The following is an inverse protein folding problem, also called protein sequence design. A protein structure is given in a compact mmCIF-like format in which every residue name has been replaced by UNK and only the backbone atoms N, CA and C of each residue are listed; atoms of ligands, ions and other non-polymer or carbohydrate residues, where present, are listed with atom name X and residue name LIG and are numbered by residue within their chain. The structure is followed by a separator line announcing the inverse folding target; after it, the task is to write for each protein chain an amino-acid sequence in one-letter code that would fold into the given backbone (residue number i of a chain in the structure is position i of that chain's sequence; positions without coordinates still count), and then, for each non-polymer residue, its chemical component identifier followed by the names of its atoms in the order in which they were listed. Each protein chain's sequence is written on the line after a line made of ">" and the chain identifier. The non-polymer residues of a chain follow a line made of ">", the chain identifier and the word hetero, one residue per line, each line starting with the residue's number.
data_IF_042181661627
#
_entry.id   IF_042181661627
#
_cell.length_a   1.000
_cell.length_b   1.000
_cell.length_c   1.000
_cell.angle_alpha   90.00
_cell.angle_beta   90.00
_cell.angle_gamma   90.00
#
_symmetry.space_group_name_H-M   'P 1'
#
loop_
_entity.id
_entity.type
_entity.pdbx_description
1 polymer ?
#
# COMPACT_ATOMS: atom_id res chain seq x y z
N UNK A 1 -20.09 24.83 97.13
CA UNK A 1 -21.10 24.57 95.96
C UNK A 1 -20.71 24.48 95.15
N UNK A 2 -20.61 23.19 94.18
CA UNK A 2 -20.94 22.79 92.85
C UNK A 2 -20.80 21.31 92.96
N UNK A 3 -21.00 20.63 93.14
CA UNK A 3 -21.48 19.49 92.65
C UNK A 3 -22.14 18.81 92.31
N UNK A 4 -22.95 18.33 91.15
CA UNK A 4 -23.77 17.09 90.73
C UNK A 4 -24.20 17.41 89.51
N UNK A 5 -23.53 16.67 88.81
CA UNK A 5 -24.23 16.32 87.23
C UNK A 5 -22.98 15.59 86.57
N UNK A 6 -22.82 14.51 87.38
CA UNK A 6 -22.23 13.49 86.49
C UNK A 6 -22.71 11.70 86.05
N UNK A 7 -23.85 11.73 86.58
CA UNK A 7 -24.47 10.50 86.50
C UNK A 7 -25.52 10.10 85.17
N UNK A 8 -25.72 10.75 84.18
CA UNK A 8 -26.73 10.06 83.15
C UNK A 8 -26.21 9.81 81.91
N UNK A 9 -24.99 10.36 82.08
CA UNK A 9 -24.23 10.64 80.45
C UNK A 9 -23.36 8.84 79.92
N UNK A 10 -23.48 7.81 80.71
CA UNK A 10 -23.19 6.35 80.95
C UNK A 10 -24.12 5.20 80.80
N UNK A 11 -25.44 5.33 80.40
CA UNK A 11 -25.98 5.00 80.45
C UNK A 11 -26.87 5.06 79.13
N UNK A 12 -26.95 6.02 78.06
CA UNK A 12 -26.96 6.33 76.78
C UNK A 12 -26.62 6.17 75.82
N UNK A 13 -24.88 5.71 76.38
CA UNK A 13 -23.84 5.10 75.51
C UNK A 13 -23.80 3.56 75.38
N UNK A 14 -24.07 2.62 75.83
CA UNK A 14 -24.52 1.21 75.84
C UNK A 14 -25.27 1.26 74.65
N UNK A 15 -26.35 1.69 74.62
CA UNK A 15 -27.87 1.52 73.57
C UNK A 15 -27.41 2.05 71.93
N UNK A 16 -26.57 3.19 71.58
CA UNK A 16 -26.02 3.13 70.69
C UNK A 16 -24.84 1.84 70.09
N UNK A 17 -24.03 1.77 71.08
CA UNK A 17 -23.15 0.45 70.65
C UNK A 17 -23.90 -0.89 70.11
N UNK A 18 -24.95 -0.85 70.90
CA UNK A 18 -26.27 -2.46 69.93
C UNK A 18 -26.44 -2.05 69.15
N UNK A 19 -27.36 -0.72 68.65
CA UNK A 19 -27.69 -0.13 67.63
C UNK A 19 -26.76 -0.41 66.10
N UNK A 20 -25.62 0.47 66.94
CA UNK A 20 -24.63 0.62 65.78
C UNK A 20 -24.26 -1.42 65.30
N UNK A 21 -23.96 -2.21 66.02
CA UNK A 21 -23.93 -3.47 65.98
C UNK A 21 -24.69 -4.13 64.89
N UNK A 22 -26.40 -3.73 65.55
CA UNK A 22 -27.32 -4.48 64.76
C UNK A 22 -27.23 -4.18 63.28
N UNK A 23 -26.98 -2.91 63.38
CA UNK A 23 -26.99 -1.91 61.79
C UNK A 23 -25.49 -2.46 60.87
N UNK A 24 -24.44 -2.70 61.07
CA UNK A 24 -23.55 -3.53 60.62
C UNK A 24 -23.90 -4.90 60.24
N UNK A 25 -24.53 -5.27 61.07
CA UNK A 25 -24.72 -7.07 61.05
C UNK A 25 -25.83 -7.02 59.76
N UNK A 26 -26.64 -6.53 59.94
CA UNK A 26 -27.54 -6.02 58.65
C UNK A 26 -27.17 -5.64 57.52
N UNK A 27 -26.33 -4.66 57.17
CA UNK A 27 -25.62 -4.32 56.20
C UNK A 27 -24.74 -5.80 55.98
N UNK A 28 -23.76 -5.78 56.57
CA UNK A 28 -23.21 -7.35 56.04
C UNK A 28 -23.81 -8.06 55.71
N UNK A 29 -24.78 -8.85 55.91
CA UNK A 29 -26.30 -9.53 55.55
C UNK A 29 -26.45 -9.47 54.04
N UNK A 30 -26.86 -8.12 53.98
CA UNK A 30 -27.12 -7.69 52.67
C UNK A 30 -26.17 -7.71 51.71
N UNK A 31 -24.99 -6.88 52.18
CA UNK A 31 -23.76 -7.08 51.22
C UNK A 31 -23.29 -8.72 50.66
N UNK A 32 -23.79 -9.45 51.04
CA UNK A 32 -22.65 -11.14 51.53
C UNK A 32 -24.25 -11.77 50.21
N UNK A 33 -25.43 -11.09 50.33
CA UNK A 33 -26.00 -11.55 49.44
C UNK A 33 -26.30 -10.87 48.15
N UNK A 34 -26.35 -9.83 48.26
CA UNK A 34 -26.13 -9.17 46.64
C UNK A 34 -24.85 -9.56 46.30
N UNK A 35 -23.43 -10.01 47.00
CA UNK A 35 -22.65 -10.59 45.96
C UNK A 35 -22.91 -12.26 45.57
N UNK A 36 -23.68 -12.68 46.37
CA UNK A 36 -23.84 -14.65 45.84
C UNK A 36 -24.54 -14.18 44.99
N UNK A 37 -25.84 -13.48 45.06
CA UNK A 37 -26.47 -12.96 43.77
C UNK A 37 -25.97 -12.77 42.46
N UNK A 38 -25.18 -11.73 42.62
CA UNK A 38 -24.36 -10.96 41.58
C UNK A 38 -23.53 -12.38 41.01
N UNK A 39 -22.57 -13.02 41.42
CA UNK A 39 -22.24 -14.26 41.60
C UNK A 39 -22.63 -15.40 40.55
N UNK A 40 -23.94 -15.62 40.90
CA UNK A 40 -24.97 -16.56 40.42
C UNK A 40 -25.58 -16.27 39.01
N UNK A 41 -25.87 -15.16 38.92
CA UNK A 41 -25.92 -14.36 37.67
C UNK A 41 -24.68 -14.03 36.24
N UNK A 42 -23.95 -13.93 36.98
CA UNK A 42 -22.41 -14.08 36.22
C UNK A 42 -22.10 -15.37 36.11
N UNK A 43 -22.10 -16.61 36.61
CA UNK A 43 -22.13 -17.64 36.19
C UNK A 43 -23.01 -18.35 35.64
N UNK A 44 -23.92 -18.13 35.46
CA UNK A 44 -25.56 -18.62 34.40
C UNK A 44 -24.83 -17.46 32.72
N UNK A 45 -24.33 -16.31 32.87
CA UNK A 45 -24.33 -15.44 32.10
C UNK A 45 -22.99 -16.26 31.09
N UNK A 46 -22.12 -16.73 31.98
CA UNK A 46 -20.97 -16.78 31.37
C UNK A 46 -21.05 -18.68 30.70
N UNK A 47 -22.47 -19.71 31.08
CA UNK A 47 -22.97 -20.69 30.83
C UNK A 47 -23.63 -20.34 29.21
N UNK A 48 -24.24 -19.51 29.36
CA UNK A 48 -24.50 -18.56 27.65
C UNK A 48 -23.71 -18.44 26.44
N UNK A 49 -22.55 -17.45 26.77
CA UNK A 49 -21.65 -16.67 26.54
C UNK A 49 -20.95 -18.29 26.15
N UNK A 50 -20.19 -19.56 26.31
CA UNK A 50 -19.83 -20.50 26.51
C UNK A 50 -20.47 -21.44 25.48
N UNK A 51 -21.82 -21.35 25.30
CA UNK A 51 -22.42 -22.07 24.27
C UNK A 51 -23.05 -21.54 23.85
N UNK A 52 -23.07 -20.21 23.37
CA UNK A 52 -23.21 -19.76 21.97
C UNK A 52 -22.06 -19.49 21.11
N UNK A 53 -20.94 -19.56 21.96
CA UNK A 53 -19.55 -19.15 21.34
C UNK A 53 -19.06 -20.80 20.73
N UNK A 54 -19.42 -21.71 21.32
CA UNK A 54 -19.56 -23.33 21.01
C UNK A 54 -20.09 -23.23 19.46
N UNK A 55 -21.50 -22.95 19.61
CA UNK A 55 -22.24 -22.97 18.60
C UNK A 55 -21.38 -22.17 17.36
N UNK A 56 -21.28 -21.16 17.24
CA UNK A 56 -20.48 -19.92 16.67
C UNK A 56 -19.34 -20.65 16.07
N UNK A 57 -18.53 -21.37 16.59
CA UNK A 57 -17.06 -21.91 16.25
C UNK A 57 -17.51 -23.33 15.66
N UNK A 58 -18.50 -23.60 16.00
CA UNK A 58 -18.98 -25.13 15.38
C UNK A 58 -19.70 -24.53 13.92
N UNK A 59 -20.60 -23.80 13.70
CA UNK A 59 -20.83 -22.99 12.33
C UNK A 59 -19.53 -22.66 11.49
N UNK A 60 -19.10 -21.99 12.07
CA UNK A 60 -17.43 -21.35 11.48
C UNK A 60 -16.86 -22.96 10.99
N UNK A 61 -16.63 -23.49 11.70
CA UNK A 61 -16.20 -24.95 11.37
C UNK A 61 -16.73 -25.97 10.20
N UNK A 62 -18.21 -25.80 10.35
CA UNK A 62 -18.98 -26.14 9.00
C UNK A 62 -18.88 -25.41 7.87
N UNK A 63 -18.31 -23.99 8.00
CA UNK A 63 -18.46 -23.41 6.64
C UNK A 63 -17.05 -23.41 5.82
N UNK A 64 -16.11 -24.00 6.53
CA UNK A 64 -14.70 -24.41 6.23
C UNK A 64 -14.48 -25.99 5.36
N UNK A 65 -15.93 -26.58 5.61
CA UNK A 65 -15.82 -27.70 5.00
C UNK A 65 -16.44 -27.69 3.61
N UNK A 66 -17.27 -26.86 3.91
CA UNK A 66 -18.11 -26.57 2.62
C UNK A 66 -17.78 -25.67 0.93
N UNK A 67 -16.20 -26.08 0.94
CA UNK A 67 -15.91 -25.16 -0.56
C UNK A 67 -14.61 -25.93 -0.99
N UNK A 68 -14.48 -27.20 -1.46
CA UNK A 68 -13.60 -28.06 -2.01
C UNK A 68 -13.85 -27.36 -3.39
N UNK A 69 -13.77 -26.21 -3.70
CA UNK A 69 -13.75 -25.81 -5.06
C UNK A 69 -11.60 -26.87 -5.42
N UNK A 70 -11.62 -27.56 -5.99
CA UNK A 70 -10.40 -28.22 -6.31
C UNK A 70 -10.09 -27.10 -7.14
N UNK A 71 -9.15 -25.91 -6.62
CA UNK A 71 -8.09 -25.21 -6.75
C UNK A 71 -7.29 -26.58 -6.80
N UNK A 72 -7.01 -26.75 -8.67
CA UNK A 72 -5.98 -27.09 -9.20
C UNK A 72 -4.44 -26.56 -8.36
N UNK A 73 -4.11 -26.69 -7.54
CA UNK A 73 -2.89 -26.31 -7.10
C UNK A 73 -1.95 -26.38 -8.30
N UNK A 74 -1.54 -26.21 -9.53
CA UNK A 74 -0.30 -26.15 -10.11
C UNK A 74 0.74 -26.67 -9.21
N UNK A 75 1.03 -28.18 -9.94
CA UNK A 75 1.72 -28.75 -9.21
C UNK A 75 3.11 -28.41 -9.58
N UNK A 76 3.50 -27.30 -8.59
CA UNK A 76 5.00 -27.02 -8.04
C UNK A 76 6.20 -28.26 -9.08
N UNK A 77 5.84 -28.68 -10.25
CA UNK A 77 7.16 -29.27 -10.56
C UNK A 77 8.17 -28.43 -10.46
N UNK A 78 9.39 -28.92 -9.76
CA UNK A 78 10.41 -27.76 -9.66
C UNK A 78 11.14 -27.67 -11.29
N UNK A 79 11.28 -26.15 -11.50
CA UNK A 79 11.55 -26.01 -12.94
C UNK A 79 12.70 -27.18 -13.44
N UNK A 80 12.75 -27.65 -14.68
CA UNK A 80 13.75 -28.36 -15.53
C UNK A 80 14.63 -27.66 -16.20
N UNK A 81 14.26 -26.80 -16.13
CA UNK A 81 15.30 -25.49 -17.05
C UNK A 81 15.85 -24.25 -16.28
N UNK A 82 17.15 -24.15 -16.83
CA UNK A 82 17.49 -23.02 -16.34
C UNK A 82 16.82 -21.40 -16.35
N UNK A 83 15.93 -21.29 -17.32
CA UNK A 83 15.23 -20.39 -17.27
C UNK A 83 13.98 -20.01 -16.71
N UNK A 84 13.37 -21.78 -16.35
CA UNK A 84 11.95 -22.03 -15.51
C UNK A 84 12.80 -21.47 -14.03
N UNK A 85 13.94 -22.13 -13.82
CA UNK A 85 14.37 -21.90 -12.30
C UNK A 85 14.58 -20.19 -12.07
N UNK A 86 14.75 -19.33 -12.81
CA UNK A 86 15.13 -17.92 -12.67
C UNK A 86 13.71 -17.26 -12.71
N UNK A 87 12.95 -17.50 -13.44
CA UNK A 87 11.20 -17.15 -13.38
C UNK A 87 10.79 -17.26 -12.54
N UNK A 88 10.73 -18.48 -11.80
CA UNK A 88 10.71 -18.83 -10.13
C UNK A 88 11.15 -18.40 -9.42
N UNK A 89 12.71 -18.24 -9.11
CA UNK A 89 13.29 -17.19 -8.52
C UNK A 89 12.79 -15.83 -8.40
N UNK A 90 12.30 -15.12 -9.55
CA UNK A 90 11.75 -13.83 -9.97
C UNK A 90 10.44 -13.71 -9.07
N UNK A 91 9.56 -14.96 -9.45
CA UNK A 91 8.25 -14.87 -8.62
C UNK A 91 8.05 -15.03 -7.25
N UNK A 92 8.92 -15.87 -6.47
CA UNK A 92 9.03 -15.73 -5.19
C UNK A 92 10.14 -14.90 -4.48
N UNK A 93 10.61 -14.26 -5.12
CA UNK A 93 10.96 -12.72 -4.75
C UNK A 93 10.09 -11.81 -4.57
N UNK A 94 10.04 -11.58 -2.95
CA UNK A 94 8.86 -10.68 -2.48
C UNK A 94 9.50 -8.86 -3.17
N UNK A 95 10.44 -8.94 -3.33
CA UNK A 95 11.22 -7.41 -3.20
C UNK A 95 10.90 -7.76 -4.43
N UNK A 96 11.04 -8.14 -6.04
CA UNK A 96 10.49 -7.96 -7.29
C UNK A 96 8.58 -7.99 -7.53
N UNK A 97 8.27 -8.69 -6.90
CA UNK A 97 6.49 -8.14 -6.57
C UNK A 97 6.56 -6.90 -5.75
N UNK A 98 7.04 -6.61 -4.91
CA UNK A 98 6.75 -5.47 -4.27
C UNK A 98 7.03 -4.40 -4.41
N UNK A 99 7.66 -4.32 -5.75
CA UNK A 99 8.32 -3.28 -6.42
C UNK A 99 7.77 -2.82 -8.11
N UNK A 100 6.15 -3.28 -7.89
CA UNK A 100 5.56 -3.03 -9.02
C UNK A 100 4.72 -1.80 -8.95
N UNK A 101 4.72 -0.64 -9.93
CA UNK A 101 3.88 0.65 -10.08
C UNK A 101 2.55 0.14 -10.16
N UNK A 102 1.57 -1.16 -10.87
CA UNK A 102 0.36 -0.91 -11.09
C UNK A 102 -0.58 -2.01 -9.68
N UNK A 103 -1.20 -0.76 -9.36
CA UNK A 103 -2.28 -0.98 -8.31
C UNK A 103 -3.70 -1.08 -8.52
N UNK A 104 -4.31 -1.73 -8.43
CA UNK A 104 -5.78 -1.19 -8.40
C UNK A 104 -6.14 0.06 -7.25
N UNK A 105 -6.80 0.84 -8.02
CA UNK A 105 -6.70 2.18 -7.76
C UNK A 105 -8.22 2.79 -7.47
N UNK A 106 -9.26 2.68 -6.57
CA UNK A 106 -10.22 2.98 -6.38
C UNK A 106 -10.67 4.44 -6.06
N UNK A 107 -9.75 5.06 -5.35
CA UNK A 107 -9.80 6.28 -4.78
C UNK A 107 -8.70 7.50 -5.40
N UNK A 108 -8.78 7.74 -6.89
CA UNK A 108 -7.32 8.47 -7.25
C UNK A 108 -8.16 9.99 -7.41
N UNK A 109 -8.73 11.00 -6.79
CA UNK A 109 -8.56 12.35 -7.29
C UNK A 109 -9.47 13.01 -6.98
N UNK A 110 -9.43 13.12 -5.59
CA UNK A 110 -10.55 14.14 -4.61
C UNK A 110 -9.81 15.90 -5.23
N UNK A 111 -8.91 15.86 -5.37
CA UNK A 111 -8.46 17.42 -5.96
C UNK A 111 -7.78 17.87 -7.47
N UNK A 112 -8.74 17.19 -8.17
CA UNK A 112 -9.41 17.75 -9.63
C UNK A 112 -9.68 19.11 -9.54
N UNK A 113 -8.88 20.42 -9.79
CA UNK A 113 -9.23 21.47 -9.97
C UNK A 113 -10.17 21.94 -11.36
N UNK A 114 -11.62 22.18 -10.73
CA UNK A 114 -12.22 22.16 -12.67
C UNK A 114 -11.25 23.30 -13.24
N UNK A 115 -11.28 22.77 -14.21
CA UNK A 115 -10.57 23.42 -15.95
C UNK A 115 -11.84 23.07 -16.58
N UNK A 116 -11.85 24.37 -17.79
CA UNK A 116 -12.69 24.21 -18.99
C UNK A 116 -12.28 23.21 -19.93
N UNK A 117 -13.06 21.86 -20.34
CA UNK A 117 -12.76 20.41 -21.11
C UNK A 117 -14.20 20.09 -20.76
N UNK A 118 -13.69 19.20 -21.96
CA UNK A 118 -14.93 18.25 -22.43
C UNK A 118 -15.46 17.33 -21.32
N UNK A 119 -15.07 17.19 -20.58
CA UNK A 119 -15.41 16.75 -19.30
C UNK A 119 -15.49 17.21 -18.01
N UNK A 120 -16.09 17.08 -16.83
CA UNK A 120 -15.67 17.66 -15.66
C UNK A 120 -15.28 16.64 -14.79
N UNK A 121 -14.34 15.64 -14.46
CA UNK A 121 -13.99 14.42 -13.52
C UNK A 121 -14.04 15.24 -11.92
N UNK A 122 -14.81 14.14 -10.97
CA UNK A 122 -14.80 14.25 -10.03
C UNK A 122 -14.21 13.29 -9.16
N UNK A 123 -14.25 12.22 -9.60
CA UNK A 123 -13.36 11.31 -9.73
C UNK A 123 -12.61 10.13 -10.59
N UNK A 124 -10.97 9.47 -10.39
CA UNK A 124 -10.55 9.20 -11.49
C UNK A 124 -9.96 7.96 -10.63
N UNK A 125 -10.13 6.66 -11.66
CA UNK A 125 -9.68 5.56 -10.59
C UNK A 125 -9.29 4.32 -11.92
N UNK A 126 -8.70 3.38 -11.88
CA UNK A 126 -8.02 2.04 -12.31
C UNK A 126 -8.40 1.07 -11.97
N UNK A 127 -8.81 0.14 -12.61
CA UNK A 127 -8.84 -1.73 -12.13
C UNK A 127 -7.72 -2.12 -13.66
N UNK A 128 -6.82 -3.37 -12.90
CA UNK A 128 -5.83 -3.67 -13.89
C UNK A 128 -5.90 -5.23 -13.41
N UNK A 129 -5.38 -6.22 -14.45
CA UNK A 129 -5.25 -7.44 -14.38
C UNK A 129 -4.17 -7.96 -15.12
N UNK A 130 -3.35 -8.53 -14.42
CA UNK A 130 -2.20 -9.57 -15.02
C UNK A 130 -2.36 -10.17 -16.38
N UNK A 131 -1.81 -10.10 -17.26
CA UNK A 131 -2.68 -11.28 -18.46
C UNK A 131 -1.46 -11.75 -19.22
N UNK A 132 -0.14 -10.96 -19.12
CA UNK A 132 1.00 -11.99 -19.38
C UNK A 132 2.03 -11.33 -18.86
N UNK A 133 3.17 -12.65 -18.58
CA UNK A 133 4.14 -12.80 -17.91
C UNK A 133 5.40 -13.44 -18.47
N UNK A 134 6.53 -12.78 -19.03
CA UNK A 134 7.24 -13.21 -19.93
C UNK A 134 9.19 -12.73 -18.79
N UNK A 135 9.88 -13.95 -19.16
CA UNK A 135 11.00 -13.20 -18.72
C UNK A 135 12.07 -14.05 -19.74
N UNK A 136 12.21 -13.02 -20.29
CA UNK A 136 13.72 -12.99 -21.27
C UNK A 136 14.77 -13.46 -21.13
N UNK A 137 15.74 -14.36 -21.28
CA UNK A 137 16.83 -14.66 -20.41
C UNK A 137 18.14 -14.68 -21.32
N UNK A 138 19.10 -14.06 -21.35
CA UNK A 138 20.63 -14.40 -22.03
C UNK A 138 22.08 -14.96 -20.68
N UNK A 139 22.37 -16.37 -21.09
CA UNK A 139 23.37 -16.30 -20.35
C UNK A 139 24.54 -16.46 -20.85
N UNK A 140 25.62 -15.97 -19.83
CA UNK A 140 26.56 -15.39 -20.18
C UNK A 140 27.90 -15.70 -19.21
N UNK A 141 28.10 -17.26 -19.25
CA UNK A 141 28.94 -17.99 -17.99
C UNK A 141 27.91 -17.91 -16.99
N UNK A 142 28.91 -17.52 -15.50
CA UNK A 142 27.75 -17.66 -14.54
C UNK A 142 27.01 -16.50 -14.10
N UNK A 143 26.55 -15.84 -15.13
CA UNK A 143 25.91 -14.77 -14.99
C UNK A 143 24.30 -14.60 -15.96
N UNK A 144 23.29 -14.46 -15.84
CA UNK A 144 22.54 -14.29 -16.37
C UNK A 144 21.58 -12.85 -16.29
N UNK A 145 21.00 -12.61 -17.55
CA UNK A 145 20.65 -11.00 -17.56
C UNK A 145 18.95 -11.37 -18.12
N UNK A 146 18.41 -10.99 -17.23
CA UNK A 146 16.63 -11.11 -17.22
C UNK A 146 15.91 -9.65 -17.57
N UNK A 147 15.06 -9.71 -18.81
CA UNK A 147 14.60 -8.81 -18.84
C UNK A 147 12.99 -9.87 -18.35
N UNK A 148 12.53 -9.01 -17.35
CA UNK A 148 10.88 -9.64 -17.12
C UNK A 148 10.01 -8.61 -17.23
N UNK A 149 9.10 -8.62 -18.47
CA UNK A 149 8.08 -8.30 -19.05
C UNK A 149 6.74 -8.67 -18.64
N UNK A 150 5.72 -7.72 -17.77
CA UNK A 150 4.64 -8.24 -16.88
C UNK A 150 3.79 -7.10 -17.74
N UNK A 151 2.34 -7.90 -18.77
CA UNK A 151 1.44 -7.19 -19.53
C UNK A 151 0.26 -6.98 -18.72
N UNK A 152 -0.20 -6.23 -18.70
CA UNK A 152 -1.46 -5.75 -17.52
C UNK A 152 -2.49 -5.09 -18.94
N UNK A 153 -3.93 -5.54 -18.56
CA UNK A 153 -5.23 -5.11 -18.89
C UNK A 153 -6.08 -4.47 -18.33
N UNK A 154 -6.53 -3.12 -18.59
CA UNK A 154 -6.92 -2.11 -17.58
C UNK A 154 -8.08 -1.43 -18.10
N UNK A 155 -9.16 -0.67 -17.06
CA UNK A 155 -9.52 0.15 -17.66
C UNK A 155 -9.89 1.20 -16.69
N UNK A 156 -9.65 2.39 -17.18
CA UNK A 156 -9.29 3.93 -16.45
C UNK A 156 -10.91 4.32 -16.25
N UNK A 157 -11.22 4.82 -15.12
CA UNK A 157 -12.85 4.74 -14.72
C UNK A 157 -12.59 6.18 -14.50
N UNK A 158 -13.44 7.53 -14.49
CA UNK A 158 -13.50 8.67 -14.38
C UNK A 158 -15.22 8.58 -14.47
N UNK A 159 -15.44 9.26 -13.04
CA UNK A 159 -17.02 9.76 -12.59
C UNK A 159 -16.93 11.05 -13.26
N UNK A 160 -17.73 11.65 -13.74
CA UNK A 160 -17.31 13.02 -14.86
C UNK A 160 -18.82 13.23 -14.92
N UNK A 161 -18.74 14.75 -14.80
CA UNK A 161 -20.04 15.62 -15.63
C UNK A 161 -19.57 16.00 -16.68
N UNK A 162 -20.89 16.30 -18.04
CA UNK A 162 -20.76 17.07 -19.28
C UNK A 162 -20.87 18.85 -18.93
N UNK A 163 -21.01 18.69 -18.10
CA UNK A 163 -21.70 20.18 -17.46
C UNK A 163 -21.08 20.45 -16.37
N UNK A 164 -20.03 21.86 -16.68
CA UNK A 164 -19.23 22.50 -15.93
C UNK A 164 -19.93 23.17 -14.66
N UNK A 165 -21.07 23.11 -14.22
CA UNK A 165 -22.16 23.42 -12.86
C UNK A 165 -22.31 22.16 -12.53
N UNK A 166 -21.94 21.34 -12.93
CA UNK A 166 -22.53 19.92 -12.12
C UNK A 166 -21.38 19.93 -10.54
N UNK A 167 -22.48 19.63 -9.01
CA UNK A 167 -21.46 19.36 -7.93
C UNK A 167 -21.61 18.11 -8.11
N UNK A 168 -22.19 17.29 -8.75
CA UNK A 168 -21.43 15.16 -8.28
C UNK A 168 -21.64 14.70 -10.25
N UNK A 169 -21.07 13.71 -10.11
CA UNK A 169 -21.20 13.36 -11.29
C UNK A 169 -22.40 12.45 -11.72
N UNK A 170 -22.59 12.81 -13.31
CA UNK A 170 -23.97 12.05 -13.76
C UNK A 170 -23.50 11.08 -14.97
N UNK A 171 -22.38 10.67 -15.38
CA UNK A 171 -21.73 10.05 -16.08
C UNK A 171 -20.15 9.20 -15.43
N UNK A 172 -20.34 8.03 -16.02
CA UNK A 172 -19.18 7.23 -16.07
C UNK A 172 -18.62 6.96 -16.95
N UNK A 173 -17.62 7.04 -17.44
CA UNK A 173 -16.68 6.91 -18.82
C UNK A 173 -15.31 5.71 -18.33
N UNK A 174 -15.52 5.36 -19.18
CA UNK A 174 -14.03 3.90 -19.07
C UNK A 174 -13.29 3.89 -20.07
N UNK A 175 -12.44 3.97 -20.14
CA UNK A 175 -11.34 3.46 -21.24
C UNK A 175 -10.26 2.54 -20.86
N UNK A 176 -10.65 1.68 -22.09
CA UNK A 176 -9.94 0.85 -21.60
C UNK A 176 -8.45 0.90 -21.98
N UNK A 177 -7.01 0.14 -21.62
CA UNK A 177 -5.64 0.04 -21.78
C UNK A 177 -5.15 -1.46 -21.71
N UNK A 178 -3.76 -1.38 -22.30
CA UNK A 178 -3.43 -2.15 -21.97
C UNK A 178 -1.37 -1.53 -21.63
N UNK A 179 -1.14 -1.65 -20.69
CA UNK A 179 0.21 -1.21 -20.02
C UNK A 179 1.36 -2.51 -19.75
N UNK A 180 2.38 -2.09 -20.18
CA UNK A 180 3.30 -2.89 -20.11
C UNK A 180 4.54 -2.27 -18.75
N UNK A 181 5.18 -3.12 -17.99
CA UNK A 181 5.75 -2.92 -16.94
C UNK A 181 7.02 -3.53 -17.24
N UNK A 182 8.40 -3.18 -17.52
CA UNK A 182 9.56 -4.06 -17.69
C UNK A 182 10.31 -3.68 -16.64
N UNK A 183 10.90 -4.85 -16.32
CA UNK A 183 12.21 -4.72 -15.35
C UNK A 183 13.52 -5.57 -15.63
N UNK A 184 15.07 -5.02 -14.96
CA UNK A 184 16.13 -6.31 -15.37
C UNK A 184 16.17 -6.39 -14.07
N UNK A 185 16.76 -7.99 -14.59
CA UNK A 185 17.24 -8.80 -13.51
C UNK A 185 18.43 -9.37 -13.95
N UNK A 186 19.67 -9.66 -12.80
CA UNK A 186 20.56 -10.01 -12.92
C UNK A 186 20.87 -11.88 -12.09
N UNK A 187 20.84 -12.49 -12.62
CA UNK A 187 20.99 -13.77 -11.98
C UNK A 187 22.52 -14.41 -11.87
N UNK A 188 23.27 -14.85 -10.46
CA UNK A 188 24.62 -15.21 -10.47
C UNK A 188 24.07 -16.72 -10.39
N UNK A 189 25.25 -17.94 -11.07
CA UNK A 189 25.29 -19.25 -10.30
C UNK A 189 25.94 -19.37 -9.68
N UNK A 190 25.71 -20.28 -8.75
CA UNK A 190 26.11 -20.62 -7.36
C UNK A 190 26.17 -21.99 -6.93
N UNK A 191 25.77 -22.95 -7.97
CA UNK A 191 26.17 -24.25 -8.05
C UNK A 191 26.05 -24.51 -9.32
N UNK A 192 26.04 -26.22 -8.99
CA UNK A 192 25.94 -26.94 -10.53
C UNK A 192 24.88 -28.54 -9.90
N UNK A 193 24.11 -27.87 -9.24
CA UNK A 193 23.13 -29.33 -8.74
C UNK A 193 22.09 -29.56 -9.87
N UNK A 194 21.77 -31.19 -10.01
CA UNK A 194 20.56 -31.39 -11.36
C UNK A 194 19.54 -30.86 -11.24
N UNK A 195 19.56 -29.72 -9.89
CA UNK A 195 18.42 -29.14 -9.72
C UNK A 195 18.41 -27.95 -10.21
N UNK A 196 18.17 -27.13 -11.05
CA UNK A 196 18.22 -25.93 -11.12
C UNK A 196 18.33 -24.77 -10.58
N UNK A 197 16.85 -24.85 -10.04
CA UNK A 197 15.98 -23.81 -9.09
C UNK A 197 17.89 -23.39 -7.82
N UNK A 198 18.17 -24.82 -7.70
CA UNK A 198 19.22 -24.40 -6.63
C UNK A 198 20.83 -23.72 -6.88
N UNK A 199 21.39 -23.83 -8.18
CA UNK A 199 22.15 -23.09 -9.13
C UNK A 199 22.10 -21.45 -9.13
N UNK A 200 20.89 -21.11 -9.08
CA UNK A 200 20.98 -20.00 -9.66
C UNK A 200 20.19 -18.70 -8.15
N UNK A 201 20.76 -17.80 -8.14
CA UNK A 201 19.86 -16.55 -7.58
C UNK A 201 20.06 -15.09 -8.32
N UNK A 202 19.20 -14.75 -7.44
CA UNK A 202 19.09 -12.95 -7.45
C UNK A 202 20.04 -11.65 -7.29
N UNK A 203 20.86 -11.63 -7.88
CA UNK A 203 22.26 -11.11 -7.28
C UNK A 203 21.60 -9.13 -7.57
N UNK A 204 20.91 -8.72 -8.73
CA UNK A 204 20.76 -7.65 -8.72
C UNK A 204 19.06 -7.08 -9.66
N UNK A 205 18.33 -6.02 -9.30
CA UNK A 205 17.16 -6.08 -9.51
C UNK A 205 17.67 -4.57 -10.65
N UNK A 206 16.84 -3.92 -11.31
CA UNK A 206 16.60 -2.50 -11.62
C UNK A 206 15.44 -2.09 -10.97
N UNK A 207 14.67 -0.76 -11.29
CA UNK A 207 14.15 0.01 -11.15
C UNK A 207 12.56 -0.55 -12.41
N UNK A 208 11.44 -0.78 -11.94
CA UNK A 208 10.45 -1.16 -12.77
C UNK A 208 10.37 0.31 -13.69
N UNK A 209 10.34 0.49 -15.03
CA UNK A 209 9.42 1.47 -15.85
C UNK A 209 8.49 0.85 -16.83
N UNK A 210 7.46 1.62 -17.24
CA UNK A 210 6.45 1.42 -18.24
C UNK A 210 5.51 2.09 -18.47
N UNK A 211 4.48 1.70 -18.54
CA UNK A 211 3.03 1.99 -18.34
C UNK A 211 2.42 1.80 -20.05
N UNK A 212 0.82 2.76 -20.28
CA UNK A 212 0.69 2.78 -21.79
C UNK A 212 1.49 4.18 -22.31
N UNK A 213 2.73 3.38 -22.82
CA UNK A 213 3.62 4.16 -23.95
C UNK A 213 2.94 5.17 -25.17
N UNK A 214 3.56 6.54 -24.86
CA UNK A 214 3.42 7.03 -26.37
C UNK A 214 4.55 7.94 -26.71
N UNK A 215 4.66 8.44 -27.37
CA UNK A 215 5.32 9.91 -28.21
C UNK A 215 5.11 11.04 -27.36
N UNK A 216 4.11 10.86 -26.71
CA UNK A 216 2.84 12.50 -25.81
C UNK A 216 3.47 12.40 -24.72
N UNK A 217 3.90 11.65 -23.78
CA UNK A 217 4.26 12.13 -22.72
C UNK A 217 5.64 10.94 -22.15
N UNK A 218 6.69 11.14 -21.55
CA UNK A 218 8.18 11.13 -21.28
C UNK A 218 8.51 11.36 -20.19
N UNK A 219 8.98 10.44 -19.14
CA UNK A 219 9.38 10.63 -17.78
C UNK A 219 11.06 10.64 -17.95
N UNK A 220 11.38 11.99 -18.00
CA UNK A 220 13.07 11.41 -18.44
C UNK A 220 13.90 11.97 -17.38
N UNK A 221 13.49 12.48 -16.37
CA UNK A 221 14.50 12.30 -14.98
C UNK A 221 13.56 12.16 -13.65
N UNK A 222 13.90 11.76 -12.65
CA UNK A 222 13.91 11.85 -11.30
C UNK A 222 14.86 12.03 -9.84
N UNK A 223 14.76 13.58 -9.57
CA UNK A 223 15.29 13.27 -8.51
C UNK A 223 14.97 13.48 -7.38
N UNK A 224 15.70 12.66 -6.73
CA UNK A 224 14.71 12.60 -4.62
C UNK A 224 16.16 13.33 -3.63
N UNK A 225 15.44 14.53 -3.53
CA UNK A 225 16.08 15.61 -2.20
C UNK A 225 16.25 14.70 -1.05
N UNK A 226 16.94 13.96 -0.48
CA UNK A 226 16.66 13.06 1.15
C UNK A 226 16.91 14.08 1.84
N UNK A 227 16.66 13.95 2.84
CA UNK A 227 16.54 14.46 4.24
C UNK A 227 18.00 14.82 4.99
N UNK A 228 18.74 13.76 4.40
CA UNK A 228 20.12 13.85 4.89
C UNK A 228 21.21 14.74 4.19
N UNK A 229 20.56 15.39 3.29
CA UNK A 229 21.44 16.05 1.93
C UNK A 229 21.64 15.42 0.70
N UNK A 230 21.66 14.08 0.85
CA UNK A 230 22.18 12.94 -0.18
C UNK A 230 20.63 13.39 -1.46
N UNK A 231 21.71 13.50 -3.04
CA UNK A 231 20.82 13.38 -3.62
C UNK A 231 20.82 12.46 -4.69
N UNK A 232 19.55 11.53 -4.90
CA UNK A 232 19.46 10.55 -5.63
C UNK A 232 19.03 11.54 -7.28
N UNK A 233 19.27 10.58 -8.42
CA UNK A 233 19.25 11.11 -10.06
C UNK A 233 19.04 9.75 -10.45
N UNK A 234 18.00 9.64 -11.03
CA UNK A 234 17.68 8.69 -11.97
C UNK A 234 17.10 9.00 -12.98
N UNK A 235 17.65 8.55 -14.34
CA UNK A 235 17.33 9.45 -15.72
C UNK A 235 16.78 7.67 -16.30
N UNK A 236 16.98 6.70 -16.06
CA UNK A 236 16.26 5.20 -16.35
C UNK A 236 16.17 4.56 -15.68
N UNK A 237 15.08 3.92 -15.02
CA UNK A 237 14.70 2.94 -14.28
C UNK A 237 15.50 1.89 -14.28
N UNK A 238 15.32 1.40 -15.80
CA UNK A 238 15.65 0.11 -16.13
C UNK A 238 17.47 -0.04 -16.09
N UNK A 239 18.22 1.09 -16.23
CA UNK A 239 19.03 1.02 -15.47
C UNK A 239 19.78 1.57 -14.50
N UNK A 240 18.86 1.63 -13.56
CA UNK A 240 19.48 1.87 -12.04
C UNK A 240 19.09 0.78 -11.37
N UNK A 241 20.22 0.17 -10.93
CA UNK A 241 20.06 -1.41 -10.50
C UNK A 241 20.35 -1.22 -8.35
N UNK A 242 19.77 -2.22 -7.93
CA UNK A 242 20.09 -2.46 -6.65
C UNK A 242 20.67 -4.11 -6.53
N UNK A 243 21.35 -3.97 -5.65
CA UNK A 243 22.07 -5.40 -5.79
C UNK A 243 21.79 -5.60 -4.72
N UNK A 244 21.57 -6.81 -4.36
CA UNK A 244 21.66 -7.48 -3.15
C UNK A 244 22.69 -7.75 -2.43
N UNK A 245 22.55 -7.53 -0.99
CA UNK A 245 23.42 -7.51 -0.06
C UNK A 245 23.01 -8.75 1.00
N UNK A 246 23.70 -9.07 2.21
CA UNK A 246 23.11 -10.22 3.82
C UNK A 246 21.91 -9.29 4.20
N UNK A 247 20.76 -9.97 3.32
CA UNK A 247 19.94 -9.22 4.21
C UNK A 247 18.76 -8.33 3.20
N UNK A 248 19.47 -7.49 2.98
CA UNK A 248 18.27 -6.40 2.21
C UNK A 248 19.19 -6.18 1.00
N UNK A 249 18.53 -4.92 0.32
CA UNK A 249 18.64 -4.57 -1.14
C UNK A 249 20.10 -3.53 -0.98
N UNK A 250 20.82 -3.25 -1.80
CA UNK A 250 21.70 -2.00 -1.55
C UNK A 250 21.51 -1.03 -2.53
N UNK A 251 21.77 0.28 -2.56
CA UNK A 251 21.50 1.22 -3.01
C UNK A 251 19.88 1.74 -2.80
N UNK A 252 19.14 1.53 -2.49
CA UNK A 252 18.11 1.71 -1.56
C UNK A 252 18.19 2.95 -0.92
N UNK A 253 17.46 4.05 -1.57
CA UNK A 253 17.38 5.30 -0.64
C UNK A 253 16.82 5.00 0.46
N UNK A 254 17.45 5.45 1.94
CA UNK A 254 17.04 5.38 2.86
C UNK A 254 16.30 6.48 4.03
N UNK A 255 15.31 6.62 4.57
CA UNK A 255 14.56 7.59 5.19
C UNK A 255 14.38 7.65 6.41
N UNK A 256 14.68 8.69 7.45
CA UNK A 256 13.77 8.68 8.43
C UNK A 256 12.22 8.43 8.78
N UNK A 257 12.14 7.82 9.77
CA UNK A 257 10.95 8.05 10.36
C UNK A 257 10.29 9.44 10.28
N UNK A 258 8.65 9.58 9.84
CA UNK A 258 8.66 11.19 9.28
C UNK A 258 8.97 12.13 8.69
N UNK A 259 10.30 12.06 8.15
CA UNK A 259 11.49 12.81 7.38
C UNK A 259 10.73 13.00 6.40
N UNK A 260 10.56 14.26 5.65
CA UNK A 260 10.15 14.73 4.10
C UNK A 260 10.82 14.36 3.11
N UNK A 261 10.83 14.30 1.74
CA UNK A 261 11.81 13.69 0.80
C UNK A 261 11.07 15.42 -0.07
N UNK A 262 11.86 15.83 -1.15
CA UNK A 262 11.34 16.78 -2.35
C UNK A 262 11.76 15.69 -3.26
N UNK A 263 10.49 15.37 -4.19
CA UNK A 263 10.96 14.67 -5.29
C UNK A 263 10.41 15.77 -6.71
N UNK A 264 11.65 15.76 -7.14
CA UNK A 264 11.40 16.81 -8.73
C UNK A 264 11.98 15.80 -10.25
N UNK A 265 10.60 15.99 -10.98
CA UNK A 265 10.22 15.07 -12.02
C UNK A 265 10.46 15.97 -13.42
N UNK A 266 11.66 15.78 -14.14
CA UNK A 266 11.58 16.22 -15.58
C UNK A 266 10.58 15.20 -16.45
N UNK A 267 9.73 15.85 -17.22
CA UNK A 267 9.31 15.03 -18.27
C UNK A 267 8.73 15.74 -19.40
N UNK A 268 9.04 15.48 -20.49
CA UNK A 268 8.26 16.14 -22.18
C UNK A 268 6.87 14.89 -22.16
N UNK A 269 6.60 16.73 -22.59
CA UNK A 269 4.88 16.34 -22.99
C UNK A 269 4.55 17.24 -24.70
N UNK A 270 3.87 16.10 -25.11
CA UNK A 270 3.17 16.79 -26.71
C UNK A 270 2.80 18.45 -26.47
N UNK A 271 1.95 18.32 -25.10
CA UNK A 271 0.89 19.27 -25.05
C UNK A 271 1.11 20.15 -23.78
N UNK A 272 0.88 21.59 -24.24
CA UNK A 272 1.12 22.58 -23.71
C UNK A 272 0.23 22.42 -22.14
N UNK A 273 -0.51 22.00 -21.91
CA UNK A 273 -0.99 21.80 -20.69
C UNK A 273 -0.92 21.27 -19.57
N UNK A 274 -1.10 21.40 -18.51
CA UNK A 274 -0.31 20.82 -17.30
C UNK A 274 -0.68 19.32 -17.15
N UNK A 275 0.40 18.63 -17.34
CA UNK A 275 -0.10 17.31 -17.15
C UNK A 275 -0.50 16.51 -15.99
N UNK A 276 -0.87 15.47 -15.89
CA UNK A 276 -1.80 14.72 -14.61
C UNK A 276 -0.16 14.04 -13.74
N UNK A 277 0.08 14.44 -13.30
CA UNK A 277 1.34 13.92 -12.45
C UNK A 277 1.27 13.86 -11.00
N UNK A 278 1.31 12.32 -10.79
CA UNK A 278 1.15 11.72 -9.70
C UNK A 278 2.36 11.13 -8.69
N UNK A 279 2.17 11.17 -7.44
CA UNK A 279 2.79 10.29 -6.24
C UNK A 279 2.16 9.28 -5.65
N UNK A 280 2.05 8.00 -5.91
CA UNK A 280 1.69 7.00 -4.85
C UNK A 280 2.88 6.93 -3.94
N UNK A 281 2.91 6.83 -2.72
CA UNK A 281 3.81 6.46 -1.74
C UNK A 281 3.47 5.73 -0.69
N UNK A 282 4.25 5.12 0.23
CA UNK A 282 3.95 4.40 1.44
C UNK A 282 3.33 2.49 1.23
N UNK A 283 3.14 2.33 0.36
CA UNK A 283 2.70 0.77 -0.40
C UNK A 283 3.55 0.34 0.34
N UNK A 284 3.28 -0.62 1.06
CA UNK A 284 3.68 -1.90 1.74
C UNK A 284 4.19 -3.09 0.70
N UNK A 285 4.66 -4.42 1.05
CA UNK A 285 4.71 -5.42 -0.19
C UNK A 285 3.08 -5.82 -0.24
N UNK A 286 2.12 -5.45 0.44
CA UNK A 286 0.72 -5.99 0.25
C UNK A 286 -0.05 -5.35 -0.58
N UNK A 287 0.42 -3.55 -0.58
CA UNK A 287 -0.05 -2.43 -1.23
C UNK A 287 -1.12 -1.47 -0.62
N UNK A 288 -1.09 -1.99 0.86
CA UNK A 288 -1.31 -1.27 1.91
C UNK A 288 -0.92 0.16 2.20
N UNK A 289 -1.54 0.95 2.97
CA UNK A 289 -0.72 1.97 3.48
C UNK A 289 -0.43 2.98 2.68
N UNK A 290 -1.21 3.02 1.62
CA UNK A 290 -0.40 3.96 0.34
C UNK A 290 -1.41 5.02 0.56
N UNK A 291 -0.39 6.61 0.49
CA UNK A 291 -1.00 7.59 0.13
C UNK A 291 -0.59 8.36 -1.37
N UNK A 292 -1.57 9.19 -1.89
CA UNK A 292 -1.35 9.49 -3.19
C UNK A 292 -0.97 11.42 -2.78
N UNK A 293 -0.35 12.23 -3.83
CA UNK A 293 -0.31 13.22 -3.90
C UNK A 293 0.19 13.58 -5.74
N UNK A 294 -0.66 14.71 -5.87
CA UNK A 294 -0.36 15.57 -7.19
C UNK A 294 1.00 16.44 -7.20
N UNK A 295 1.62 15.81 -7.81
CA UNK A 295 3.21 17.28 -8.57
C UNK A 295 2.59 18.33 -9.11
N UNK A 296 3.49 19.34 -7.93
CA UNK A 296 2.86 20.97 -8.96
C UNK A 296 4.13 21.09 -9.97
N UNK A 297 3.50 21.81 -11.57
CA UNK A 297 4.21 22.11 -12.71
C UNK A 297 5.15 23.76 -12.03
N UNK A 298 6.14 23.10 -11.91
CA UNK A 298 7.38 24.48 -11.48
C UNK A 298 8.05 25.32 -13.05
N UNK A 299 7.76 25.07 -13.71
CA UNK A 299 8.18 25.00 -15.57
C UNK A 299 7.70 24.39 -16.53
N UNK A 300 7.71 25.07 -17.39
CA UNK A 300 7.40 24.45 -18.90
C UNK A 300 7.98 25.38 -19.70
N UNK A 301 8.93 24.84 -21.14
CA UNK A 301 9.49 25.66 -22.01
C UNK A 301 9.63 24.40 -23.20
N UNK A 302 8.89 25.38 -24.26
CA UNK A 302 9.05 24.57 -25.32
C UNK A 302 10.40 23.88 -25.83
N UNK A 303 10.28 22.58 -26.02
CA UNK A 303 11.34 21.38 -26.39
C UNK A 303 10.65 20.39 -27.85
N UNK A 304 11.47 21.07 -28.84
CA UNK A 304 11.36 20.18 -30.09
C UNK A 304 9.67 20.69 -30.27
N UNK A 305 9.18 19.41 -30.67
CA UNK A 305 7.42 19.37 -31.16
C UNK A 305 6.52 19.50 -29.80
N UNK A 306 7.13 20.31 -28.44
CA UNK A 306 6.23 19.83 -27.46
C UNK A 306 7.25 20.67 -26.20
N UNK A 307 6.92 19.74 -25.15
CA UNK A 307 7.43 21.01 -23.94
C UNK A 307 8.12 20.32 -22.88
N UNK A 308 9.10 20.71 -22.26
CA UNK A 308 10.15 19.96 -21.50
C UNK A 308 9.80 20.75 -20.02
N UNK A 309 8.67 20.03 -19.17
CA UNK A 309 8.49 20.51 -17.90
C UNK A 309 8.88 19.97 -16.84
N UNK A 310 8.96 20.84 -15.75
CA UNK A 310 9.75 20.31 -14.42
C UNK A 310 8.26 20.20 -13.21
N UNK A 311 8.19 19.22 -12.11
CA UNK A 311 7.06 18.76 -11.46
C UNK A 311 7.90 18.82 -10.08
N UNK A 312 7.52 19.24 -9.23
CA UNK A 312 8.06 19.03 -7.96
C UNK A 312 6.86 18.46 -6.70
N UNK A 313 6.86 17.34 -6.03
CA UNK A 313 6.10 16.96 -4.82
C UNK A 313 6.90 16.55 -3.54
N UNK A 314 6.47 16.92 -2.30
CA UNK A 314 7.34 16.74 -1.12
C UNK A 314 6.43 16.15 -0.42
N UNK A 315 6.46 14.86 -0.03
CA UNK A 315 6.20 13.84 0.92
C UNK A 315 6.77 13.48 2.21
N UNK A 316 6.12 13.02 3.45
CA UNK A 316 6.55 12.69 4.62
C UNK A 316 6.47 11.28 4.63
N UNK A 317 7.86 10.66 4.55
CA UNK A 317 7.56 8.81 5.60
C UNK A 317 6.75 8.42 6.62
N UNK A 318 6.29 7.62 6.77
CA UNK A 318 5.91 7.07 7.69
C UNK A 318 6.27 7.16 8.86
N UNK A 319 5.54 6.73 10.11
CA UNK A 319 5.83 6.31 11.52
C UNK A 319 6.84 5.07 11.49
N UNK A 320 6.28 4.11 10.13
CA UNK A 320 6.91 2.60 10.70
C UNK A 320 7.91 2.31 9.44
N UNK A 321 8.79 1.64 10.52
CA UNK A 321 10.22 1.18 9.97
C UNK A 321 9.52 -0.13 8.30
N UNK A 322 10.19 -0.09 7.25
CA UNK A 322 9.61 -1.09 6.57
C UNK A 322 10.21 -0.45 4.91
N UNK A 323 10.02 -1.64 4.60
CA UNK A 323 10.30 -1.37 2.70
C UNK A 323 9.23 -0.76 2.44
N UNK A 324 8.81 0.21 1.27
CA UNK A 324 8.18 0.71 0.39
C UNK A 324 8.41 1.09 -0.52
N UNK A 325 7.48 1.62 -1.17
CA UNK A 325 7.62 2.41 -3.15
C UNK A 325 6.70 3.27 -2.53
N UNK A 326 7.84 4.43 -3.83
CA UNK A 326 6.91 5.65 -4.22
C UNK A 326 6.67 4.87 -5.86
N UNK A 327 5.95 5.73 -6.47
CA UNK A 327 5.39 5.12 -8.01
C UNK A 327 5.25 6.33 -8.47
N UNK A 328 5.61 7.31 -9.25
CA UNK A 328 5.25 8.16 -10.15
C UNK A 328 4.63 7.75 -11.58
N UNK A 329 3.69 8.71 -11.63
CA UNK A 329 2.57 8.47 -13.07
C UNK A 329 2.30 9.97 -13.66
N UNK A 330 2.73 9.58 -14.62
CA UNK A 330 2.49 10.67 -15.73
C UNK A 330 1.43 10.78 -16.94
N UNK A 331 0.41 11.39 -16.61
CA UNK A 331 -1.10 11.46 -17.83
C UNK A 331 -0.84 12.27 -18.44
N UNK A 332 -0.91 13.32 -19.81
CA UNK A 332 -1.49 13.94 -20.32
C UNK A 332 -2.57 14.51 -20.18
N UNK A 333 -3.01 15.61 -19.68
CA UNK A 333 -4.09 16.04 -19.17
C UNK A 333 -5.71 15.68 -19.99
N UNK A 334 -5.62 15.54 -21.18
CA UNK A 334 -6.41 15.22 -22.44
C UNK A 334 -6.69 13.43 -21.38
N UNK A 335 -6.03 12.71 -21.28
CA UNK A 335 -6.55 11.22 -20.58
C UNK A 335 -7.40 11.09 -20.24
N UNK A 336 -7.47 12.71 -18.82
CA UNK A 336 -8.64 12.68 -17.98
C UNK A 336 -9.55 13.22 -18.40
N UNK A 337 -9.44 14.79 -18.87
CA UNK A 337 -10.43 15.91 -19.35
C UNK A 337 -11.37 15.15 -20.19
N UNK A 338 -11.46 14.75 -20.93
CA UNK A 338 -12.00 14.17 -22.65
C UNK A 338 -11.57 13.11 -22.43
N UNK A 339 -13.67 12.71 -22.91
CA UNK A 339 -13.90 11.27 -23.08
C UNK A 339 -13.00 10.49 -24.03
N UNK A 340 -12.74 11.39 -25.50
CA UNK A 340 -12.45 10.26 -26.38
C UNK A 340 -10.76 10.15 -26.18
N UNK A 341 -10.03 10.87 -25.79
CA UNK A 341 -8.93 10.89 -25.77
C UNK A 341 -8.05 9.16 -24.70
N UNK A 342 -7.52 8.29 -26.00
CA UNK A 342 -7.29 7.10 -25.18
C UNK A 342 -5.57 7.29 -24.43
N UNK A 343 -6.23 6.42 -23.30
CA UNK A 343 -5.16 6.50 -22.11
C UNK A 343 -3.59 6.26 -22.44
N UNK A 344 -2.73 7.18 -21.98
CA UNK A 344 -1.11 7.66 -22.60
C UNK A 344 -0.68 7.67 -20.57
N UNK A 345 0.18 6.54 -20.48
CA UNK A 345 0.88 7.14 -19.51
C UNK A 345 2.03 6.19 -19.05
N UNK A 346 3.27 7.17 -18.55
CA UNK A 346 4.31 6.16 -18.04
C UNK A 346 4.58 6.74 -16.70
N UNK A 347 5.09 5.43 -16.30
CA UNK A 347 5.22 5.13 -14.49
C UNK A 347 6.34 4.31 -14.53
N UNK A 348 7.27 5.03 -13.14
CA UNK A 348 8.36 4.55 -12.77
C UNK A 348 8.07 4.29 -10.90
N UNK A 349 8.89 3.07 -10.84
CA UNK A 349 8.96 2.52 -9.77
C UNK A 349 10.34 2.78 -8.63
N UNK A 350 9.70 3.65 -7.40
CA UNK A 350 11.14 3.76 -6.98
C UNK A 350 10.51 3.49 -5.26
N UNK A 351 11.27 2.44 -4.88
CA UNK A 351 11.45 1.55 -3.74
C UNK A 351 12.37 2.76 -2.72
N UNK A 352 12.20 2.10 -1.34
CA UNK A 352 12.83 3.05 -0.60
C UNK A 352 12.68 2.63 0.78
N UNK A 353 13.51 2.74 1.87
CA UNK A 353 13.33 1.95 2.90
C UNK A 353 13.22 3.14 4.36
N UNK A 354 12.08 3.12 4.88
CA UNK A 354 11.96 3.92 5.95
C UNK A 354 12.91 3.37 7.56
N UNK A 355 13.90 3.93 7.98
CA UNK A 355 14.19 3.84 9.66
C UNK A 355 14.26 4.43 10.55
N UNK A 356 14.37 3.86 11.93
CA UNK A 356 14.28 4.76 13.18
C UNK A 356 14.87 6.29 12.86
#
# INVERSE_FOLDING_TARGET
>A
MKDFQSLNAIEHWHDCSDISRKIESKILTQITLFTKQKEYTMNKQRSHFAQLFSIIMLVMLALFIGCKESVIEPESTEPTTDQGAMLKLADEDSAISSFESNYNEEDAMSFLGKTETEIYPFRVGHKVRLVNRNLDVNVVGDTAYGTLTKTFEGTLIIAASYNSGATEPDTIIRKPFTSVITRKIIFVKIGNSPFPFRNWRVAAISLPEGGVLSSNIDIQKLTAFLPNGDTLVINSPNSYFLSRGPGWWRQLPVIGTGQSTTLRLEVYSAYEDTDFVTLTYGADKNGFHRAKKRFVMVSSVPSGSGFAKVYEQIYTTHQFVGHYHAIVNAFPKQVIFDDATRVETESWGVPYFVRP
#
